data_IF_788377237409
#
_entry.id   IF_788377237409
#
_cell.length_a   1.000
_cell.length_b   1.000
_cell.length_c   1.000
_cell.angle_alpha   90.00
_cell.angle_beta   90.00
_cell.angle_gamma   90.00
#
_symmetry.space_group_name_H-M   'P 1'
#
loop_
_entity.id
_entity.type
_entity.pdbx_description
1 polymer ?
#
# COMPACT_ATOMS: atom_id res chain seq x y z
N UNK A 1 66.01 -6.01 33.23
CA UNK A 1 65.54 -5.75 32.06
C UNK A 1 64.90 -7.00 31.02
N UNK A 2 65.11 -8.09 31.32
CA UNK A 2 64.30 -9.53 30.44
C UNK A 2 62.89 -9.47 31.00
N UNK A 3 62.51 -9.66 32.43
CA UNK A 3 60.95 -9.39 32.68
C UNK A 3 60.06 -8.41 31.60
N UNK A 4 60.31 -7.10 31.42
CA UNK A 4 59.38 -6.46 31.07
C UNK A 4 58.77 -6.42 29.40
N UNK A 5 59.48 -7.11 28.55
CA UNK A 5 60.00 -7.92 27.41
C UNK A 5 58.55 -8.86 27.67
N UNK A 6 58.67 -9.81 27.81
CA UNK A 6 57.93 -11.44 28.37
C UNK A 6 56.36 -10.88 28.63
N UNK A 7 56.10 -10.05 29.30
CA UNK A 7 55.03 -8.87 30.24
C UNK A 7 54.23 -8.68 28.89
N UNK A 8 55.55 -7.85 28.03
CA UNK A 8 54.44 -7.16 26.83
C UNK A 8 54.36 -8.05 25.69
N UNK A 9 54.87 -8.99 25.41
CA UNK A 9 54.10 -10.22 24.38
C UNK A 9 53.10 -11.15 25.42
N UNK A 10 53.02 -11.64 26.11
CA UNK A 10 51.79 -11.85 26.69
C UNK A 10 50.44 -11.02 26.72
N UNK A 11 50.62 -9.32 27.21
CA UNK A 11 49.64 -8.62 27.04
C UNK A 11 49.38 -8.18 25.31
N UNK A 12 49.99 -8.50 24.20
CA UNK A 12 49.92 -8.28 23.10
C UNK A 12 48.84 -9.45 22.62
N UNK A 13 49.23 -10.95 23.20
CA UNK A 13 48.73 -11.95 22.56
C UNK A 13 47.24 -11.81 22.76
N UNK A 14 47.30 -11.62 24.44
CA UNK A 14 45.49 -11.78 24.99
C UNK A 14 44.98 -10.60 24.04
N UNK A 15 45.72 -9.26 24.27
CA UNK A 15 44.53 -8.64 23.40
C UNK A 15 44.37 -8.69 21.74
N UNK A 16 45.15 -9.37 21.01
CA UNK A 16 44.85 -10.00 19.98
C UNK A 16 43.46 -10.83 19.57
N UNK A 17 43.52 -12.02 21.08
CA UNK A 17 42.70 -13.09 21.09
C UNK A 17 41.29 -11.88 21.46
N UNK A 18 41.20 -11.59 22.49
CA UNK A 18 40.22 -10.62 22.49
C UNK A 18 39.67 -9.82 21.21
N UNK A 19 39.82 -9.13 20.46
CA UNK A 19 40.14 -8.87 19.39
C UNK A 19 39.19 -9.44 18.27
N UNK A 20 39.79 -10.39 18.37
CA UNK A 20 39.30 -11.99 17.30
C UNK A 20 37.64 -12.45 17.73
N UNK A 21 37.44 -12.40 19.23
CA UNK A 21 36.37 -12.45 19.58
C UNK A 21 35.40 -11.78 19.73
N UNK A 22 35.80 -10.36 20.25
CA UNK A 22 34.67 -8.92 19.37
C UNK A 22 34.54 -8.64 18.32
N UNK A 23 35.57 -9.69 17.49
CA UNK A 23 34.97 -9.77 15.66
C UNK A 23 34.31 -10.49 15.00
N UNK A 24 34.63 -11.97 15.76
CA UNK A 24 33.56 -13.06 15.61
C UNK A 24 32.03 -12.79 16.28
N UNK A 25 32.23 -11.99 17.52
CA UNK A 25 30.39 -11.71 18.09
C UNK A 25 30.34 -10.46 17.05
N UNK A 26 30.60 -9.85 16.92
CA UNK A 26 30.19 -8.85 15.74
C UNK A 26 29.56 -9.61 14.63
N UNK A 27 30.57 -10.21 14.11
CA UNK A 27 30.00 -10.92 12.75
C UNK A 27 28.73 -11.69 12.99
N UNK A 28 28.81 -12.78 13.82
CA UNK A 28 27.48 -13.17 14.58
C UNK A 28 26.59 -12.96 14.89
N UNK A 29 26.24 -11.51 15.47
CA UNK A 29 25.71 -10.12 15.43
C UNK A 29 24.85 -10.07 14.30
N UNK A 30 25.78 -9.35 13.83
CA UNK A 30 25.46 -8.84 12.24
C UNK A 30 24.80 -9.81 11.29
N UNK A 31 24.85 -10.94 11.11
CA UNK A 31 24.54 -12.09 10.54
C UNK A 31 22.94 -12.81 11.13
N UNK A 32 23.04 -12.26 12.58
CA UNK A 32 21.54 -12.94 12.61
C UNK A 32 20.82 -11.62 12.55
N UNK A 33 20.65 -10.18 12.85
CA UNK A 33 20.31 -9.35 12.37
C UNK A 33 19.82 -9.22 10.93
N UNK A 34 20.67 -9.37 10.02
CA UNK A 34 20.63 -9.57 8.20
C UNK A 34 19.82 -10.81 8.46
N UNK A 35 19.61 -11.74 8.67
CA UNK A 35 18.30 -13.15 8.32
C UNK A 35 17.10 -12.68 8.90
N UNK A 36 16.65 -11.62 10.32
CA UNK A 36 15.94 -11.26 10.65
C UNK A 36 15.47 -10.04 10.01
N UNK A 37 16.51 -9.35 9.45
CA UNK A 37 15.81 -8.31 8.36
C UNK A 37 14.96 -8.88 6.97
N UNK A 38 15.53 -10.00 6.43
CA UNK A 38 15.36 -10.37 5.27
C UNK A 38 14.45 -10.86 5.20
N UNK A 39 13.52 -12.09 6.34
CA UNK A 39 12.52 -12.43 6.55
C UNK A 39 11.39 -11.42 6.43
N UNK A 40 11.64 -10.09 6.98
CA UNK A 40 10.47 -9.11 7.02
C UNK A 40 10.18 -8.39 6.01
N UNK A 41 11.41 -8.25 5.60
CA UNK A 41 11.61 -7.70 4.17
C UNK A 41 10.85 -7.84 2.93
N UNK A 42 11.01 -9.38 3.01
CA UNK A 42 10.59 -10.40 2.03
C UNK A 42 9.11 -10.93 1.96
N UNK A 43 8.09 -10.58 3.31
CA UNK A 43 6.80 -10.38 4.09
C UNK A 43 5.92 -9.57 3.72
N UNK A 44 6.97 -8.35 3.87
CA UNK A 44 6.33 -6.95 3.34
C UNK A 44 5.91 -7.22 1.97
N UNK A 45 6.98 -7.65 1.26
CA UNK A 45 7.24 -7.38 -0.46
C UNK A 45 5.98 -8.09 -1.14
N UNK A 46 5.63 -9.29 -0.73
CA UNK A 46 4.81 -10.22 -0.47
C UNK A 46 3.23 -9.45 -0.62
N UNK A 47 2.99 -8.65 0.72
CA UNK A 47 1.73 -8.39 1.20
C UNK A 47 1.36 -6.81 0.18
N UNK A 48 2.55 -6.56 -0.33
CA UNK A 48 2.28 -4.94 -1.29
C UNK A 48 2.12 -5.24 -2.62
N UNK A 49 2.63 -6.51 -3.00
CA UNK A 49 2.47 -7.23 -4.72
C UNK A 49 1.04 -7.47 -4.21
N UNK A 50 0.42 -8.35 -3.39
CA UNK A 50 -0.82 -8.63 -3.56
C UNK A 50 -2.11 -7.88 -3.77
N UNK A 51 -1.68 -6.77 -2.66
CA UNK A 51 -2.86 -5.61 -2.46
C UNK A 51 -2.47 -4.39 -3.71
N UNK A 52 -1.02 -4.33 -4.55
CA UNK A 52 -1.19 -4.21 -5.93
C UNK A 52 -2.00 -5.44 -6.94
N UNK A 53 -2.24 -6.27 -7.25
CA UNK A 53 -3.03 -7.32 -7.98
C UNK A 53 -4.20 -6.87 -7.61
N UNK A 54 -4.70 -6.71 -6.39
CA UNK A 54 -6.02 -6.44 -5.65
C UNK A 54 -6.41 -5.23 -6.34
N UNK A 55 -5.99 -4.28 -6.44
CA UNK A 55 -6.03 -2.85 -7.04
C UNK A 55 -6.04 -2.93 -8.68
N UNK A 56 -5.13 -3.86 -9.15
CA UNK A 56 -5.34 -3.90 -10.42
C UNK A 56 -6.35 -5.00 -11.18
N UNK A 57 -7.31 -6.03 -10.36
CA UNK A 57 -8.37 -6.49 -10.81
C UNK A 57 -9.05 -5.35 -10.59
N UNK A 58 -9.36 -4.91 -9.10
CA UNK A 58 -10.67 -3.74 -9.30
C UNK A 58 -10.80 -3.04 -10.55
N UNK A 59 -9.67 -2.57 -10.46
CA UNK A 59 -9.69 -1.75 -11.86
C UNK A 59 -10.12 -2.12 -13.17
N UNK A 60 -9.44 -3.33 -13.59
CA UNK A 60 -10.24 -4.22 -14.22
C UNK A 60 -12.10 -4.09 -14.68
N UNK A 61 -12.36 -4.71 -13.16
CA UNK A 61 -14.08 -5.09 -12.70
C UNK A 61 -14.29 -3.54 -13.56
N UNK A 62 -13.83 -2.18 -12.53
CA UNK A 62 -14.27 -0.73 -12.49
C UNK A 62 -14.35 -0.77 -14.12
N UNK A 63 -13.09 -0.89 -15.19
CA UNK A 63 -13.07 -0.32 -16.45
C UNK A 63 -14.16 -1.31 -17.15
N UNK A 64 -14.50 -2.70 -16.78
CA UNK A 64 -15.74 -2.98 -17.28
C UNK A 64 -17.00 -3.06 -17.53
N UNK A 65 -17.66 -2.30 -15.92
CA UNK A 65 -18.35 -1.73 -15.70
C UNK A 65 -18.62 -0.69 -16.38
N UNK A 66 -17.42 0.45 -16.23
CA UNK A 66 -17.63 1.73 -17.21
C UNK A 66 -18.05 1.56 -19.01
N UNK A 67 -17.16 0.75 -19.55
CA UNK A 67 -17.29 0.15 -20.87
C UNK A 67 -19.07 0.04 -21.05
N UNK A 68 -19.34 -1.27 -20.34
CA UNK A 68 -21.01 -1.46 -20.20
C UNK A 68 -21.51 0.10 -19.99
N UNK A 69 -21.80 0.65 -18.97
CA UNK A 69 -21.96 1.72 -18.51
C UNK A 69 -22.15 2.96 -20.17
N UNK A 70 -21.25 2.93 -20.57
CA UNK A 70 -21.08 3.94 -22.35
C UNK A 70 -21.84 3.30 -22.83
N UNK A 71 -22.05 2.00 -23.22
CA UNK A 71 -22.64 0.90 -24.10
C UNK A 71 -24.32 1.13 -24.07
N UNK A 72 -24.28 0.94 -22.41
CA UNK A 72 -26.22 1.50 -22.05
C UNK A 72 -26.39 2.93 -22.45
N UNK A 73 -25.67 3.53 -22.20
CA UNK A 73 -25.50 5.67 -22.48
C UNK A 73 -25.98 5.31 -24.18
N UNK A 74 -25.00 4.82 -24.95
CA UNK A 74 -25.35 5.22 -26.29
C UNK A 74 -26.54 4.02 -26.63
N UNK A 75 -27.15 3.16 -25.89
CA UNK A 75 -28.39 2.44 -26.37
C UNK A 75 -29.88 3.44 -26.34
N UNK A 76 -29.55 4.17 -24.85
CA UNK A 76 -30.67 5.71 -24.12
C UNK A 76 -30.61 6.45 -25.52
N UNK A 77 -31.14 6.43 -26.71
CA UNK A 77 -31.66 6.94 -27.61
C UNK A 77 -33.50 8.09 -27.51
N UNK A 78 -33.38 8.38 -27.68
CA UNK A 78 -34.88 9.04 -27.88
C UNK A 78 -35.65 8.12 -28.88
N UNK A 79 -34.98 7.31 -30.28
CA UNK A 79 -35.42 6.72 -30.52
C UNK A 79 -35.53 5.24 -30.09
N UNK A 80 -34.69 4.47 -29.17
CA UNK A 80 -35.16 3.49 -28.51
C UNK A 80 -35.76 3.35 -27.73
N UNK A 81 -36.33 4.87 -26.85
CA UNK A 81 -37.47 5.40 -25.88
C UNK A 81 -38.75 5.00 -26.64
N UNK A 82 -38.49 5.57 -27.92
CA UNK A 82 -40.21 5.55 -28.64
C UNK A 82 -40.18 3.98 -29.31
N UNK A 83 -39.20 3.27 -29.30
CA UNK A 83 -39.41 2.11 -30.20
C UNK A 83 -39.61 0.82 -28.39
N UNK A 84 -39.55 1.32 -27.25
CA UNK A 84 -39.59 0.48 -26.49
C UNK A 84 -41.65 0.79 -25.72
N UNK A 85 -41.98 1.64 -26.34
CA UNK A 85 -43.27 2.45 -26.47
C UNK A 85 -43.83 3.52 -25.11
N UNK A 86 -42.33 4.28 -24.76
CA UNK A 86 -42.39 5.15 -24.12
C UNK A 86 -42.56 6.79 -25.03
N UNK A 87 -44.12 7.47 -24.91
CA UNK A 87 -44.43 8.03 -25.63
C UNK A 87 -43.79 9.99 -25.39
N UNK A 88 -43.54 10.57 -26.24
CA UNK A 88 -42.84 11.86 -25.39
C UNK A 88 -43.91 12.59 -24.17
N UNK A 89 -43.54 13.30 -23.11
CA UNK A 89 -44.23 13.49 -22.64
C UNK A 89 -44.70 15.45 -22.61
N UNK A 90 -46.06 15.53 -22.50
CA UNK A 90 -46.53 16.83 -23.42
C UNK A 90 -46.03 18.08 -21.93
N UNK A 91 -45.82 17.56 -21.15
CA UNK A 91 -45.46 18.98 -20.16
C UNK A 91 -44.48 18.44 -19.12
N UNK A 92 -42.93 18.92 -19.73
CA UNK A 92 -41.95 18.40 -18.38
C UNK A 92 -41.79 18.76 -16.88
N UNK A 93 -42.48 18.14 -15.83
CA UNK A 93 -42.38 18.73 -14.62
C UNK A 93 -41.08 18.30 -14.25
N UNK A 94 -40.99 19.63 -13.87
CA UNK A 94 -38.98 19.54 -13.24
C UNK A 94 -39.39 19.61 -11.62
N UNK A 95 -39.00 18.64 -11.27
CA UNK A 95 -39.22 18.31 -10.00
C UNK A 95 -38.32 19.03 -8.89
N UNK A 96 -37.88 19.81 -9.19
CA UNK A 96 -36.51 20.81 -8.04
C UNK A 96 -36.20 20.47 -6.27
N UNK A 97 -35.44 19.82 -6.23
CA UNK A 97 -34.94 19.20 -5.14
C UNK A 97 -34.70 20.79 -4.34
N UNK A 98 -35.61 21.07 -3.71
CA UNK A 98 -35.70 22.58 -2.59
C UNK A 98 -34.29 21.40 -1.91
N UNK A 99 -32.90 22.67 -2.06
CA UNK A 99 -32.39 22.16 -0.83
C UNK A 99 -32.49 23.13 0.22
N UNK A 100 -33.44 22.57 1.28
CA UNK A 100 -33.65 22.96 2.57
C UNK A 100 -32.31 22.84 3.21
N UNK A 101 -31.64 23.96 3.28
CA UNK A 101 -30.39 24.20 3.97
C UNK A 101 -30.53 24.37 5.07
N UNK A 102 -31.05 23.87 5.91
CA UNK A 102 -31.46 24.03 7.73
C UNK A 102 -30.32 23.90 7.82
N UNK A 103 -29.61 25.17 7.92
CA UNK A 103 -28.51 25.59 9.37
C UNK A 103 -29.13 25.96 10.02
N UNK A 104 -28.99 24.85 11.65
CA UNK A 104 -29.32 25.12 12.41
C UNK A 104 -28.13 25.93 13.38
N UNK A 105 -28.60 27.35 13.13
CA UNK A 105 -27.59 28.30 13.55
C UNK A 105 -28.07 28.38 14.85
N UNK A 106 -28.07 28.17 16.06
CA UNK A 106 -28.39 28.41 17.74
C UNK A 106 -28.44 30.03 17.58
N UNK A 107 -28.91 30.69 17.78
CA UNK A 107 -28.89 32.05 18.05
C UNK A 107 -29.03 32.65 19.53
N UNK A 108 -27.98 33.13 19.95
CA UNK A 108 -27.67 33.66 21.51
C UNK A 108 -29.20 34.51 21.93
#
# INVERSE_FOLDING_TARGET
MISNKYKKILESYTREKIAFYILLGTFLILGTIYGMFQNQIMVNISSVSKINNDIAFMNSDVGEMEFEYMNYKNTLTLEYAKNIGFTEAKKISYITKVKTDTRLTLRD
#
